data_IF_742258461214
#
_entry.id   IF_742258461214
#
_cell.length_a   1.000
_cell.length_b   1.000
_cell.length_c   1.000
_cell.angle_alpha   90.00
_cell.angle_beta   90.00
_cell.angle_gamma   90.00
#
_symmetry.space_group_name_H-M   'P 1'
#
loop_
_entity.id
_entity.type
_entity.pdbx_description
1 polymer ?
#
# COMPACT_ATOMS: atom_id res chain seq x y z
N UNK A 1 -1.43 -15.18 7.03
CA UNK A 1 -1.68 -17.12 7.09
C UNK A 1 -1.85 -17.71 7.97
N UNK A 2 -2.40 -17.55 9.18
CA UNK A 2 -3.03 -18.30 10.71
C UNK A 2 -3.84 -19.13 10.09
N UNK A 3 -4.74 -19.25 9.21
CA UNK A 3 -5.61 -19.97 8.84
C UNK A 3 -5.44 -21.03 7.61
N UNK A 4 -4.71 -21.27 7.08
CA UNK A 4 -4.76 -21.85 6.18
C UNK A 4 -5.93 -22.31 5.39
N UNK A 5 -6.52 -23.52 6.26
CA UNK A 5 -7.49 -24.13 6.13
C UNK A 5 -8.78 -23.45 6.22
N UNK A 6 -9.18 -22.27 6.25
CA UNK A 6 -10.09 -21.38 6.16
C UNK A 6 -10.19 -20.90 4.30
N UNK A 7 -9.35 -21.28 3.49
CA UNK A 7 -9.20 -20.97 2.28
C UNK A 7 -10.00 -22.35 1.56
N UNK A 8 -9.87 -23.36 1.43
CA UNK A 8 -9.98 -25.13 1.45
C UNK A 8 -11.37 -24.70 1.86
N UNK A 9 -12.11 -24.24 2.99
CA UNK A 9 -13.42 -24.45 3.87
C UNK A 9 -14.12 -24.24 2.67
N UNK A 10 -13.51 -22.39 2.13
CA UNK A 10 -14.58 -21.57 1.55
C UNK A 10 -14.49 -22.09 -0.01
N UNK A 11 -13.64 -23.02 -0.42
CA UNK A 11 -13.73 -23.32 -1.27
C UNK A 11 -14.58 -24.30 -1.71
N UNK A 12 -14.62 -25.34 -0.58
CA UNK A 12 -15.97 -26.51 -0.39
C UNK A 12 -17.21 -26.03 -0.26
N UNK A 13 -17.19 -24.98 0.30
CA UNK A 13 -18.68 -24.48 0.68
C UNK A 13 -19.23 -23.26 -0.99
N UNK A 14 -18.48 -22.81 -2.11
CA UNK A 14 -18.00 -22.33 -2.78
C UNK A 14 -18.44 -23.65 -4.15
N UNK A 15 -18.13 -24.96 -4.13
CA UNK A 15 -18.18 -26.08 -5.10
C UNK A 15 -19.31 -26.32 -4.90
N UNK A 16 -19.78 -26.54 -3.54
CA UNK A 16 -21.45 -27.38 -3.17
C UNK A 16 -22.56 -26.93 -3.44
N UNK A 17 -22.10 -25.43 -4.09
CA UNK A 17 -23.24 -24.52 -4.29
C UNK A 17 -24.49 -24.50 -2.63
N UNK A 18 -23.78 -24.80 -2.24
CA UNK A 18 -24.93 -24.95 -0.68
C UNK A 18 -24.60 -23.56 0.06
N UNK A 19 -23.78 -22.27 -0.39
CA UNK A 19 -23.64 -20.95 0.24
C UNK A 19 -25.00 -20.43 -0.07
N UNK A 20 -25.30 -19.85 0.70
CA UNK A 20 -26.78 -18.46 0.41
C UNK A 20 -26.38 -17.14 0.79
N UNK A 21 -24.93 -16.75 0.98
CA UNK A 21 -24.04 -15.72 1.15
C UNK A 21 -23.15 -15.56 0.42
N UNK A 22 -22.97 -14.10 0.59
CA UNK A 22 -22.18 -13.50 -0.18
C UNK A 22 -20.69 -13.05 0.60
N UNK A 23 -19.68 -13.66 -0.07
CA UNK A 23 -18.29 -13.69 0.86
C UNK A 23 -17.35 -12.48 0.10
N UNK A 24 -16.93 -11.61 1.22
CA UNK A 24 -16.23 -10.13 0.65
C UNK A 24 -15.20 -11.02 1.43
N UNK A 25 -13.43 -10.94 0.68
CA UNK A 25 -12.40 -11.22 1.48
C UNK A 25 -11.80 -9.45 0.95
N UNK A 26 -11.06 -9.39 1.78
CA UNK A 26 -10.44 -8.11 1.76
C UNK A 26 -8.77 -8.42 2.73
N UNK A 27 -8.27 -7.77 2.21
CA UNK A 27 -6.56 -7.80 3.07
C UNK A 27 -5.66 -6.33 2.67
N UNK A 28 -4.77 -6.35 2.87
CA UNK A 28 -4.10 -5.17 3.10
C UNK A 28 -2.51 -5.51 2.08
N UNK A 29 -2.42 -6.80 2.26
CA UNK A 29 -1.24 -7.08 1.39
C UNK A 29 -1.97 -7.40 -0.07
N UNK A 30 -0.98 -6.11 -1.00
CA UNK A 30 -1.93 -7.05 -2.28
C UNK A 30 -1.28 -8.06 -3.13
N UNK A 31 -0.32 -8.57 -2.75
CA UNK A 31 0.08 -9.38 -3.11
C UNK A 31 -0.04 -11.08 -2.76
N UNK A 32 -0.54 -10.85 -0.77
CA UNK A 32 -1.32 -12.10 -1.01
C UNK A 32 -2.55 -11.87 -1.62
N UNK A 33 -3.51 -10.69 -1.77
CA UNK A 33 -4.73 -11.00 -1.95
C UNK A 33 -4.69 -11.36 -3.36
N UNK A 34 -3.61 -10.85 -4.16
CA UNK A 34 -3.80 -11.16 -5.58
C UNK A 34 -3.29 -12.90 -5.60
N UNK A 35 -2.62 -13.36 -5.02
CA UNK A 35 -2.20 -14.82 -4.88
C UNK A 35 -3.72 -15.69 -4.68
N UNK A 36 -4.63 -15.58 -3.13
CA UNK A 36 -5.71 -15.87 -3.63
C UNK A 36 -6.68 -16.26 -4.35
N UNK A 37 -6.68 -15.54 -5.53
CA UNK A 37 -7.74 -15.29 -6.21
C UNK A 37 -7.04 -15.96 -7.84
N UNK A 38 -5.33 -15.59 -7.91
CA UNK A 38 -4.88 -15.74 -9.31
C UNK A 38 -4.35 -16.67 -9.22
N UNK A 39 -3.56 -17.49 -8.06
CA UNK A 39 -2.49 -18.32 -8.50
C UNK A 39 -3.18 -19.44 -8.52
N UNK A 40 -2.60 -20.30 -9.32
CA UNK A 40 -3.29 -22.16 -9.87
C UNK A 40 -3.43 -22.97 -8.60
N UNK A 41 -2.14 -22.70 -7.49
CA UNK A 41 -2.07 -23.39 -6.41
C UNK A 41 -3.17 -23.06 -5.39
N UNK A 42 -3.75 -22.02 -5.30
CA UNK A 42 -5.02 -21.49 -4.84
C UNK A 42 -6.21 -22.23 -4.32
N UNK A 43 -6.82 -22.36 -3.45
CA UNK A 43 -8.12 -23.32 -3.39
C UNK A 43 -8.98 -22.04 -3.90
N UNK A 44 -9.07 -20.95 -3.80
CA UNK A 44 -9.96 -19.87 -4.60
C UNK A 44 -9.19 -19.26 -6.17
N UNK A 45 -8.49 -20.16 -6.59
CA UNK A 45 -8.41 -19.70 -7.91
C UNK A 45 -9.42 -19.68 -9.26
N UNK A 46 -9.68 -18.52 -10.03
CA UNK A 46 -10.84 -18.73 -10.82
C UNK A 46 -12.54 -18.86 -9.49
N UNK A 47 -12.41 -18.43 -8.97
CA UNK A 47 -13.84 -18.36 -7.77
C UNK A 47 -14.47 -17.22 -7.64
N UNK A 48 -13.38 -16.46 -7.28
CA UNK A 48 -14.31 -14.88 -7.48
C UNK A 48 -14.97 -14.20 -8.43
N UNK A 49 -15.85 -13.56 -8.58
CA UNK A 49 -17.17 -13.30 -9.37
C UNK A 49 -16.21 -11.74 -9.60
N UNK A 50 -16.10 -10.81 -8.87
CA UNK A 50 -15.09 -9.40 -9.23
C UNK A 50 -14.13 -9.19 -8.03
N UNK A 51 -13.38 -8.62 -8.37
CA UNK A 51 -11.57 -8.33 -7.88
C UNK A 51 -11.75 -6.33 -7.93
N UNK A 52 -11.94 -5.87 -6.77
CA UNK A 52 -11.33 -4.75 -6.72
C UNK A 52 -10.55 -3.93 -5.77
N UNK A 53 -9.70 -3.38 -6.89
CA UNK A 53 -8.14 -2.61 -6.12
C UNK A 53 -9.06 -1.28 -5.36
N UNK A 54 -9.00 -1.21 -4.08
CA UNK A 54 -9.18 0.12 -3.32
C UNK A 54 -8.60 0.77 -3.33
N UNK A 55 -8.49 1.75 -4.18
CA UNK A 55 -7.66 2.79 -4.47
C UNK A 55 -7.74 3.96 -3.48
N UNK A 56 -6.45 4.90 -3.09
CA UNK A 56 -6.18 6.18 -2.37
C UNK A 56 -7.59 7.16 -2.73
N UNK A 57 -8.01 7.79 -1.72
CA UNK A 57 -9.52 8.78 -1.89
C UNK A 57 -8.74 9.58 -2.45
N UNK A 58 -9.39 10.51 -3.35
CA UNK A 58 -8.58 11.53 -3.76
C UNK A 58 -9.00 13.13 -3.71
N UNK A 59 -8.01 13.70 -3.18
CA UNK A 59 -8.12 15.21 -2.46
C UNK A 59 -9.40 15.85 -2.38
N UNK A 60 -10.15 15.97 -3.41
CA UNK A 60 -11.37 16.78 -3.33
C UNK A 60 -12.60 16.10 -2.50
N UNK A 61 -12.24 14.67 -1.96
CA UNK A 61 -13.20 14.02 -1.16
C UNK A 61 -12.46 14.40 0.68
N UNK A 62 -11.39 14.92 0.15
CA UNK A 62 -10.62 15.02 2.01
C UNK A 62 -11.26 16.39 2.53
N UNK A 63 -11.51 17.34 1.37
CA UNK A 63 -11.94 18.81 1.79
C UNK A 63 -13.41 18.89 2.46
N UNK A 64 -14.00 17.62 1.56
CA UNK A 64 -15.27 17.73 2.19
C UNK A 64 -15.82 17.18 3.59
N UNK A 65 -14.58 15.53 3.63
CA UNK A 65 -14.69 14.82 4.82
C UNK A 65 -13.95 15.95 6.13
N UNK A 66 -13.18 16.63 5.88
CA UNK A 66 -12.60 17.46 7.19
C UNK A 66 -12.91 18.75 7.23
N UNK A 67 -13.50 19.48 6.13
CA UNK A 67 -14.34 20.63 6.12
C UNK A 67 -12.64 21.71 6.22
N UNK A 68 -12.07 21.49 5.32
CA UNK A 68 -10.85 22.06 5.42
C UNK A 68 -11.28 23.32 4.49
N UNK A 69 -10.27 24.41 4.13
CA UNK A 69 -9.68 25.35 3.23
C UNK A 69 -8.91 24.62 1.97
N UNK A 70 -8.71 25.29 0.97
CA UNK A 70 -8.14 24.80 -0.06
C UNK A 70 -6.78 24.44 0.29
N UNK A 71 -6.39 25.09 0.64
CA UNK A 71 -4.34 25.46 1.18
C UNK A 71 -4.50 24.48 2.28
N UNK A 72 -5.46 24.24 3.31
CA UNK A 72 -5.42 23.31 4.39
C UNK A 72 -5.50 21.84 3.86
N UNK A 73 -6.57 22.10 2.82
CA UNK A 73 -6.90 20.69 2.22
C UNK A 73 -6.00 20.35 1.38
N UNK A 74 -5.23 20.76 0.68
CA UNK A 74 -3.52 20.23 -0.02
C UNK A 74 -2.54 20.20 0.82
N UNK A 75 -1.65 20.90 1.97
CA UNK A 75 -1.18 20.63 2.97
C UNK A 75 -1.56 19.65 3.34
N UNK A 76 -2.64 18.84 4.01
CA UNK A 76 -3.14 17.81 4.91
C UNK A 76 -2.91 16.61 4.07
N UNK A 77 -3.63 16.56 2.32
CA UNK A 77 -2.92 15.67 1.67
C UNK A 77 -1.73 15.25 1.60
N UNK A 78 -1.28 16.23 1.06
CA UNK A 78 0.32 15.82 0.89
C UNK A 78 0.92 15.09 2.35
N UNK A 79 0.61 15.22 3.25
CA UNK A 79 1.00 14.31 4.25
C UNK A 79 0.37 13.24 4.77
N UNK A 80 -1.04 13.00 4.81
CA UNK A 80 -1.62 11.99 4.64
C UNK A 80 -2.07 10.77 3.76
N UNK A 81 -1.97 11.62 2.37
CA UNK A 81 -2.77 11.26 1.38
C UNK A 81 -4.05 11.11 1.45
N UNK A 82 -4.85 9.42 0.65
CA UNK A 82 -5.78 8.79 0.70
C UNK A 82 -6.36 7.62 1.37
N UNK A 83 -5.64 8.04 2.33
CA UNK A 83 -5.84 6.32 3.34
C UNK A 83 -6.43 6.81 4.20
N UNK A 84 -8.38 6.66 4.42
CA UNK A 84 -9.20 6.92 5.61
C UNK A 84 -8.68 7.12 7.05
N UNK A 85 -7.89 5.94 7.21
CA UNK A 85 -7.55 5.88 8.46
C UNK A 85 -6.50 6.57 8.91
N UNK A 86 -5.48 7.62 8.17
CA UNK A 86 -4.73 7.80 8.22
C UNK A 86 -5.31 9.71 8.61
N UNK A 87 -6.75 9.97 7.76
CA UNK A 87 -7.42 11.14 8.00
C UNK A 87 -7.87 11.28 9.49
N UNK A 88 -8.56 9.60 10.03
CA UNK A 88 -9.13 9.23 11.75
C UNK A 88 -7.78 10.29 12.44
N UNK A 89 -6.79 9.54 12.02
CA UNK A 89 -5.59 9.91 12.85
C UNK A 89 -4.98 11.87 12.87
N UNK A 90 -5.50 12.38 11.43
CA UNK A 90 -5.53 13.38 11.81
C UNK A 90 -6.34 14.34 12.59
N UNK A 91 -7.61 14.03 12.29
CA UNK A 91 -8.67 14.26 13.00
C UNK A 91 -8.79 14.80 14.60
N UNK A 92 -8.15 13.34 15.04
CA UNK A 92 -7.64 13.30 16.88
C UNK A 92 -6.57 14.50 17.21
N UNK A 93 -6.26 15.11 16.76
CA UNK A 93 -4.83 16.05 16.84
C UNK A 93 -5.66 17.51 16.35
N UNK A 94 -4.83 18.07 17.40
CA UNK A 94 -5.59 19.71 17.77
C UNK A 94 -4.92 20.50 15.77
N UNK A 95 -3.89 20.16 15.28
CA UNK A 95 -3.67 20.49 14.16
C UNK A 95 -2.60 19.53 13.44
N UNK A 96 -2.55 20.35 12.19
CA UNK A 96 -1.76 19.59 10.96
C UNK A 96 0.28 19.10 11.44
N UNK A 97 0.26 20.23 12.49
CA UNK A 97 1.91 20.09 13.06
C UNK A 97 1.78 19.35 14.31
N UNK A 98 0.68 18.93 15.46
CA UNK A 98 0.59 18.42 16.26
C UNK A 98 0.14 16.93 15.91
N UNK A 99 -0.73 16.34 14.79
CA UNK A 99 -0.74 15.25 13.80
C UNK A 99 0.58 14.82 13.43
N UNK A 100 1.30 15.77 13.05
CA UNK A 100 2.59 15.28 12.30
C UNK A 100 4.07 14.21 13.77
N UNK A 101 3.36 15.37 14.57
CA UNK A 101 4.53 15.03 15.60
C UNK A 101 3.84 13.53 16.22
N UNK A 102 2.36 13.73 16.81
CA UNK A 102 2.32 12.78 17.47
C UNK A 102 2.01 11.61 16.46
N UNK A 103 2.02 11.45 15.45
CA UNK A 103 1.99 10.09 14.52
C UNK A 103 2.31 9.07 13.98
N UNK A 104 4.07 10.81 13.10
CA UNK A 104 4.39 10.36 12.68
C UNK A 104 6.19 10.01 13.29
N UNK A 105 6.57 11.09 13.74
CA UNK A 105 7.58 11.43 14.48
C UNK A 105 7.86 11.21 15.84
N UNK A 106 7.35 10.63 16.44
CA UNK A 106 7.01 10.84 18.14
C UNK A 106 7.36 8.45 17.45
N UNK A 107 8.36 7.83 18.37
CA UNK A 107 8.78 6.59 18.51
C UNK A 107 7.31 5.72 19.15
N UNK A 108 6.32 6.68 19.81
CA UNK A 108 5.13 6.23 20.19
C UNK A 108 3.74 6.28 19.27
N UNK A 109 4.15 6.64 18.49
CA UNK A 109 3.36 6.94 16.93
C UNK A 109 3.07 6.03 16.32
N UNK A 110 1.57 5.99 15.95
CA UNK A 110 1.20 4.59 15.29
C UNK A 110 1.43 4.55 14.15
N UNK A 111 2.19 5.65 13.45
CA UNK A 111 3.00 5.31 12.22
C UNK A 111 4.39 5.26 12.18
N UNK A 112 4.86 5.28 13.10
CA UNK A 112 6.17 5.60 12.97
C UNK A 112 7.14 4.73 12.28
N UNK A 113 6.54 3.30 12.81
CA UNK A 113 7.03 2.22 11.71
C UNK A 113 6.48 1.87 10.60
N UNK A 114 5.44 2.40 10.21
CA UNK A 114 4.34 1.98 9.08
C UNK A 114 4.86 1.42 7.75
N UNK A 115 5.91 2.46 7.28
CA UNK A 115 6.67 1.63 6.19
C UNK A 115 7.49 0.87 6.35
N UNK A 116 8.14 0.72 7.33
CA UNK A 116 8.90 -0.69 7.67
C UNK A 116 8.04 -1.95 7.97
N UNK A 117 6.40 -1.86 8.09
CA UNK A 117 5.46 -2.55 8.25
C UNK A 117 4.74 -3.13 6.73
N UNK A 118 4.60 -2.20 6.23
CA UNK A 118 4.37 -2.27 4.63
C UNK A 118 4.77 -2.91 3.84
N UNK A 119 6.50 -2.74 3.55
CA UNK A 119 7.39 -3.70 3.26
C UNK A 119 7.53 -5.21 3.62
N UNK A 120 7.33 -5.49 5.13
CA UNK A 120 7.69 -6.91 5.78
C UNK A 120 6.34 -7.57 4.99
N UNK A 121 5.23 -7.05 4.68
CA UNK A 121 4.39 -8.03 4.27
C UNK A 121 4.07 -7.85 2.89
N UNK A 122 4.51 -6.70 1.93
CA UNK A 122 4.28 -7.04 0.67
C UNK A 122 5.97 -7.06 0.08
N UNK A 123 7.35 -7.00 -0.04
CA UNK A 123 8.30 -7.01 -0.47
C UNK A 123 9.82 -8.48 0.20
N UNK A 124 10.03 -9.08 -0.14
CA UNK A 124 10.88 -10.06 0.22
C UNK A 124 12.21 -9.49 1.05
N UNK A 125 12.86 -8.72 -0.16
CA UNK A 125 13.69 -7.54 1.17
C UNK A 125 12.74 -6.22 1.30
N UNK A 126 12.54 -5.86 2.41
CA UNK A 126 11.86 -4.98 2.85
C UNK A 126 12.81 -3.75 3.38
N UNK A 127 14.53 -3.82 3.87
CA UNK A 127 15.15 -2.97 3.95
C UNK A 127 15.71 -2.66 2.73
N UNK A 128 15.70 -3.38 1.56
CA UNK A 128 16.07 -2.57 0.20
C UNK A 128 14.79 -1.96 -0.41
N UNK A 129 14.13 -2.42 -0.13
CA UNK A 129 12.40 -1.80 -0.54
C UNK A 129 12.53 -0.19 -0.14
N UNK A 130 12.97 -0.01 1.22
CA UNK A 130 12.80 1.44 1.99
C UNK A 130 13.74 2.17 1.83
N UNK A 131 15.49 1.21 1.23
CA UNK A 131 16.45 2.13 0.93
C UNK A 131 15.99 2.84 -0.14
N UNK A 132 15.57 2.09 -1.43
CA UNK A 132 14.99 2.56 -2.52
C UNK A 132 13.97 3.55 -2.70
N UNK A 133 13.06 3.42 -1.42
CA UNK A 133 11.96 4.59 -1.16
C UNK A 133 12.44 5.68 -1.15
N UNK A 134 13.72 5.88 0.11
CA UNK A 134 14.47 7.11 0.84
C UNK A 134 15.18 7.34 -0.38
N UNK A 135 16.55 6.73 -1.35
CA UNK A 135 16.76 7.58 -2.53
C UNK A 135 16.01 8.36 -3.44
N UNK A 136 14.72 7.55 -3.69
CA UNK A 136 13.41 8.05 -4.59
C UNK A 136 13.13 9.47 -3.91
N UNK A 137 12.15 9.13 -2.95
CA UNK A 137 12.08 10.29 -2.32
C UNK A 137 12.87 11.40 -1.78
N UNK A 138 14.35 11.67 -1.90
CA UNK A 138 15.24 12.51 -2.22
C UNK A 138 15.88 13.08 -3.83
N UNK A 139 15.03 12.61 -4.20
CA UNK A 139 14.85 13.22 -5.70
C UNK A 139 15.42 12.13 -6.84
N UNK A 140 16.16 11.57 -6.59
CA UNK A 140 16.91 10.16 -7.61
C UNK A 140 15.64 9.86 -8.07
N UNK A 141 15.65 9.66 -9.51
CA UNK A 141 14.81 9.63 -10.80
C UNK A 141 15.21 8.70 -11.75
N UNK A 142 16.62 8.10 -11.93
CA UNK A 142 17.27 7.56 -12.47
C UNK A 142 17.40 6.18 -11.82
N UNK A 143 17.24 4.80 -12.80
CA UNK A 143 17.65 3.52 -12.24
C UNK A 143 18.95 3.15 -11.47
N UNK A 144 20.18 4.41 -12.90
CA UNK A 144 21.65 4.41 -12.79
C UNK A 144 22.28 5.27 -11.46
N UNK A 145 21.19 6.05 -11.16
CA UNK A 145 20.92 7.07 -10.14
C UNK A 145 20.97 6.34 -9.01
N UNK A 146 19.99 6.10 -8.65
CA UNK A 146 19.84 4.46 -7.95
C UNK A 146 20.63 3.91 -7.63
N UNK A 147 20.44 3.42 -8.11
CA UNK A 147 21.79 2.20 -8.44
C UNK A 147 23.42 2.51 -8.09
N UNK A 148 23.55 3.83 -8.34
CA UNK A 148 25.08 4.40 -7.51
C UNK A 148 24.68 4.52 -6.20
N UNK A 149 23.76 5.42 -5.56
CA UNK A 149 23.54 5.68 -4.52
C UNK A 149 23.04 4.82 -3.54
N UNK A 150 22.82 3.49 -3.90
CA UNK A 150 22.35 1.87 -3.42
C UNK A 150 23.73 1.45 -3.34
N UNK A 151 25.14 1.28 -3.64
CA UNK A 151 25.94 0.73 -4.22
C UNK A 151 25.61 -0.76 -4.90
N UNK A 152 24.83 -0.44 -5.85
CA UNK A 152 24.89 -2.12 -6.25
C UNK A 152 24.52 -1.95 -7.57
N UNK A 153 24.92 -2.73 -8.27
CA UNK A 153 24.25 -2.62 -10.22
C UNK A 153 23.09 -2.56 -10.12
N UNK A 154 22.92 -1.83 -10.99
CA UNK A 154 21.11 -1.52 -11.59
C UNK A 154 20.51 -3.24 -12.09
N UNK A 155 21.07 -4.03 -12.57
CA UNK A 155 20.66 -5.29 -12.35
C UNK A 155 20.04 -6.00 -11.51
N UNK A 156 20.50 -5.82 -10.55
CA UNK A 156 19.78 -6.14 -8.51
C UNK A 156 18.63 -5.14 -8.61
N UNK A 157 18.51 -4.16 -8.56
CA UNK A 157 17.67 -3.21 -8.27
C UNK A 157 16.36 -3.61 -9.36
N UNK A 158 16.37 -4.33 -10.30
CA UNK A 158 15.45 -4.61 -11.36
C UNK A 158 14.05 -4.96 -10.70
N UNK A 159 14.03 -6.01 -10.59
CA UNK A 159 12.89 -6.48 -10.08
C UNK A 159 12.52 -6.10 -9.05
N UNK A 160 12.91 -5.44 -7.75
CA UNK A 160 12.75 -5.13 -6.57
C UNK A 160 12.19 -3.49 -6.77
N UNK A 161 12.13 -2.85 -7.87
CA UNK A 161 11.86 -1.40 -8.75
C UNK A 161 10.84 -1.98 -9.41
N UNK A 162 10.94 -3.14 -10.04
CA UNK A 162 9.27 -3.66 -10.98
C UNK A 162 8.08 -3.65 -9.68
N UNK A 163 8.96 -4.26 -8.80
CA UNK A 163 7.33 -4.89 -7.67
C UNK A 163 6.84 -3.54 -6.95
N UNK A 164 7.77 -2.68 -6.43
CA UNK A 164 7.61 -1.16 -5.81
C UNK A 164 6.78 -0.40 -7.12
N UNK A 165 6.64 -0.28 -8.20
CA UNK A 165 5.78 0.15 -9.31
C UNK A 165 4.41 -1.17 -9.20
N UNK A 166 4.43 -2.10 -9.56
CA UNK A 166 3.10 -2.90 -9.68
C UNK A 166 2.43 -2.62 -8.01
N UNK A 167 3.06 -2.63 -7.19
CA UNK A 167 2.54 -2.38 -5.78
C UNK A 167 1.58 -1.11 -5.62
N UNK A 168 2.32 0.15 -6.91
CA UNK A 168 1.71 1.13 -6.09
C UNK A 168 2.92 2.26 -5.85
N UNK A 169 3.82 1.68 -4.97
CA UNK A 169 4.81 2.45 -3.72
C UNK A 169 5.33 3.72 -5.06
N UNK A 170 5.54 3.39 -6.57
CA UNK A 170 6.60 4.22 -7.24
C UNK A 170 5.48 3.99 -8.52
N UNK A 171 5.70 5.35 -9.30
CA UNK A 171 5.11 5.27 -10.55
C UNK A 171 6.37 5.85 -11.59
N UNK A 172 6.54 4.94 -12.49
CA UNK A 172 7.08 4.90 -13.52
C UNK A 172 6.93 6.42 -14.95
N UNK A 173 7.05 7.33 -14.66
CA UNK A 173 7.05 8.57 -15.72
C UNK A 173 7.50 8.16 -16.55
N UNK A 174 7.00 8.60 -18.08
CA UNK A 174 7.84 8.08 -19.57
C UNK A 174 7.99 9.64 -19.86
N UNK A 175 8.88 10.66 -20.35
CA UNK A 175 8.99 11.46 -20.90
C UNK A 175 7.96 11.02 -22.13
N UNK A 176 7.49 12.46 -22.32
CA UNK A 176 6.56 12.56 -23.70
C UNK A 176 7.42 13.05 -24.37
N UNK A 177 7.36 12.21 -25.77
CA UNK A 177 8.52 12.45 -27.33
C UNK A 177 7.80 13.35 -27.80
#
# INVERSE_FOLDING_TARGET
>A
EKAPALTSVIQGLLDSGTLKYHIILCGSSQTMMYNLTHDESSPLYGRGDADFNMRPIRLPYLKQALNLDDTDTIENYAVWGGVPRYWMLRESAKDLSDAIYAHIFSPLGILYEEPQRLFRDDMNDAVKAATIMTIVGSGANKLSEIASRCAEPATNLSRPMAKLVDLGYLEKETQFG
#
